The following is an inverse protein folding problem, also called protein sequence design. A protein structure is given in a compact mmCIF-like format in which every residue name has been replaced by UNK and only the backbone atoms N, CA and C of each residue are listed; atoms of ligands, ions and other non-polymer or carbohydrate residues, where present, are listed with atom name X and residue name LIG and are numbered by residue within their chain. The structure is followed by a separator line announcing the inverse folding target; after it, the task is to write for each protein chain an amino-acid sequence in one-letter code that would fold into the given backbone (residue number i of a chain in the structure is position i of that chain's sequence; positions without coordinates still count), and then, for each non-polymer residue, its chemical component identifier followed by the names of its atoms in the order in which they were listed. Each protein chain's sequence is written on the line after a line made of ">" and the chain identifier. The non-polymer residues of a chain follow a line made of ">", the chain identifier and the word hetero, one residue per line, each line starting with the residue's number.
data_IF_115863764768
#
_entry.id   IF_115863764768
#
_cell.length_a   1.000
_cell.length_b   1.000
_cell.length_c   1.000
_cell.angle_alpha   90.00
_cell.angle_beta   90.00
_cell.angle_gamma   90.00
#
_symmetry.space_group_name_H-M   'P 1'
#
loop_
_entity.id
_entity.type
_entity.pdbx_description
1 polymer ?
#
# COMPACT_ATOMS: atom_id res chain seq x y z
N UNK A 1 24.79 -61.63 -40.12
CA UNK A 1 24.49 -61.76 -41.10
C UNK A 1 23.43 -60.53 -41.82
N UNK A 2 22.97 -60.12 -42.46
CA UNK A 2 22.25 -59.04 -43.11
C UNK A 2 21.07 -59.08 -43.18
N UNK A 3 19.83 -58.02 -43.03
CA UNK A 3 19.53 -56.45 -42.94
C UNK A 3 18.36 -56.54 -42.47
N UNK A 4 18.86 -55.44 -41.32
CA UNK A 4 17.30 -54.66 -40.90
C UNK A 4 16.64 -54.92 -39.46
N UNK A 5 16.21 -53.71 -39.28
CA UNK A 5 15.56 -52.52 -39.55
C UNK A 5 14.16 -52.03 -39.04
N UNK A 6 13.70 -51.31 -38.81
CA UNK A 6 14.30 -49.47 -38.61
C UNK A 6 13.28 -49.68 -36.93
N UNK A 7 13.02 -48.73 -36.20
CA UNK A 7 13.11 -47.12 -36.12
C UNK A 7 13.10 -46.71 -34.33
N UNK A 8 12.61 -45.68 -34.31
CA UNK A 8 12.61 -44.37 -34.70
C UNK A 8 13.08 -43.08 -34.11
N UNK A 9 13.69 -41.89 -34.18
CA UNK A 9 13.22 -40.08 -34.28
C UNK A 9 13.71 -39.70 -32.97
N UNK A 10 14.59 -39.58 -32.37
CA UNK A 10 15.25 -38.58 -31.73
C UNK A 10 16.19 -37.79 -31.06
N UNK A 11 15.98 -36.36 -31.19
CA UNK A 11 17.58 -35.91 -31.92
C UNK A 11 18.37 -35.40 -30.64
N UNK A 12 19.49 -36.15 -31.00
CA UNK A 12 20.79 -35.12 -30.63
C UNK A 12 21.23 -34.05 -29.58
N UNK A 13 21.61 -34.62 -28.51
CA UNK A 13 22.21 -33.93 -27.54
C UNK A 13 23.96 -33.17 -28.10
N UNK A 14 24.25 -32.33 -28.42
CA UNK A 14 25.63 -32.34 -28.84
C UNK A 14 25.94 -31.23 -28.52
N UNK A 15 27.50 -31.46 -27.67
CA UNK A 15 28.67 -30.37 -27.13
C UNK A 15 28.55 -28.86 -26.07
N UNK A 16 29.35 -29.23 -25.48
CA UNK A 16 30.00 -28.00 -24.16
C UNK A 16 30.79 -27.69 -25.54
N UNK A 17 31.04 -26.21 -25.56
CA UNK A 17 32.19 -25.36 -26.16
C UNK A 17 31.77 -23.82 -26.27
N UNK A 18 32.39 -23.29 -24.82
CA UNK A 18 32.85 -21.95 -24.61
C UNK A 18 32.92 -21.36 -22.90
N UNK A 19 33.88 -21.73 -22.52
CA UNK A 19 34.47 -20.66 -21.79
C UNK A 19 35.11 -19.36 -22.88
N UNK A 20 34.65 -18.43 -22.90
CA UNK A 20 35.70 -16.75 -23.24
C UNK A 20 35.11 -15.77 -22.45
N UNK A 21 36.76 -15.06 -22.45
CA UNK A 21 36.36 -13.89 -21.38
C UNK A 21 36.22 -12.16 -22.26
N UNK A 22 35.73 -11.87 -21.11
CA UNK A 22 35.40 -10.59 -21.14
C UNK A 22 34.20 -9.96 -22.27
N UNK A 23 34.48 -8.59 -22.55
CA UNK A 23 34.71 -7.44 -21.39
C UNK A 23 32.89 -6.88 -20.93
N UNK A 24 33.20 -6.55 -19.70
CA UNK A 24 31.82 -5.59 -18.73
C UNK A 24 31.50 -4.94 -20.42
N UNK A 25 30.13 -5.10 -20.53
CA UNK A 25 29.19 -4.08 -20.90
C UNK A 25 27.99 -3.98 -20.55
N UNK A 26 27.22 -2.82 -20.48
CA UNK A 26 26.50 -2.32 -19.91
C UNK A 26 25.96 -2.84 -18.76
N UNK A 27 25.71 -2.44 -17.69
CA UNK A 27 25.07 -2.85 -16.56
C UNK A 27 24.02 -1.73 -16.38
N UNK A 28 22.95 -1.66 -17.86
CA UNK A 28 21.80 -1.05 -17.46
C UNK A 28 20.88 -1.70 -16.80
N UNK A 29 20.86 -1.74 -15.52
CA UNK A 29 19.78 -2.35 -14.50
C UNK A 29 18.46 -1.69 -14.52
N UNK A 30 17.84 -2.44 -15.58
CA UNK A 30 16.45 -2.22 -15.99
C UNK A 30 15.35 -2.28 -14.29
N UNK A 31 15.74 -1.28 -13.41
CA UNK A 31 14.80 -1.46 -12.29
C UNK A 31 13.16 -1.99 -12.70
N UNK A 32 12.84 -2.85 -12.65
CA UNK A 32 11.55 -3.52 -12.64
C UNK A 32 11.87 -3.57 -10.86
N UNK A 33 11.10 -2.74 -10.24
CA UNK A 33 10.55 -2.78 -8.53
C UNK A 33 11.05 -3.80 -8.17
N UNK A 34 11.80 -4.15 -7.26
CA UNK A 34 12.18 -5.62 -7.04
C UNK A 34 11.31 -6.15 -5.87
N UNK A 35 10.33 -6.82 -5.96
CA UNK A 35 9.59 -7.54 -4.93
C UNK A 35 9.88 -7.78 -3.44
N UNK A 36 9.10 -6.96 -2.27
CA UNK A 36 9.64 -7.14 -1.14
C UNK A 36 9.50 -8.71 -0.45
N UNK A 37 10.77 -9.05 -0.09
CA UNK A 37 11.46 -10.22 -0.08
C UNK A 37 11.38 -10.48 1.79
N UNK A 38 10.16 -10.90 2.06
CA UNK A 38 9.68 -10.85 3.09
C UNK A 38 8.63 -12.43 3.46
N UNK A 39 8.82 -12.94 4.78
CA UNK A 39 8.66 -14.08 4.70
C UNK A 39 6.60 -13.52 5.18
N UNK A 40 6.14 -13.46 4.19
CA UNK A 40 4.45 -13.18 4.42
C UNK A 40 3.76 -14.60 5.55
N UNK A 41 4.25 -15.48 5.23
CA UNK A 41 3.40 -16.84 6.02
C UNK A 41 3.71 -16.08 7.60
N UNK A 42 5.14 -16.06 7.54
CA UNK A 42 4.97 -15.46 8.94
C UNK A 42 4.03 -14.22 9.27
N UNK A 43 4.04 -13.12 8.20
CA UNK A 43 3.50 -12.19 8.83
C UNK A 43 2.02 -12.12 8.54
N UNK A 44 0.96 -12.92 8.16
CA UNK A 44 0.01 -13.52 8.08
C UNK A 44 -0.54 -14.23 9.25
N UNK A 45 0.65 -15.25 9.76
CA UNK A 45 0.15 -15.42 10.85
C UNK A 45 0.41 -14.80 12.31
N UNK A 46 1.20 -13.90 12.11
CA UNK A 46 1.01 -12.55 13.27
C UNK A 46 0.12 -11.62 13.29
N UNK A 47 -0.51 -11.57 12.00
CA UNK A 47 -1.26 -10.63 11.87
C UNK A 47 -2.94 -11.57 11.96
N UNK A 48 -3.14 -12.69 12.47
CA UNK A 48 -4.03 -13.78 12.68
C UNK A 48 -4.04 -13.55 14.13
N UNK A 49 -3.14 -13.67 15.09
CA UNK A 49 -3.14 -13.70 16.69
C UNK A 49 -3.10 -12.26 16.95
N UNK A 50 -2.38 -11.66 16.60
CA UNK A 50 -3.08 -9.89 17.16
C UNK A 50 -2.50 -9.30 15.54
N UNK A 51 -3.53 -7.78 15.20
CA UNK A 51 -3.04 -7.07 14.19
C UNK A 51 -2.15 -6.45 13.75
N UNK A 52 -1.54 -6.87 14.38
CA UNK A 52 0.43 -5.72 14.09
C UNK A 52 1.05 -7.22 13.54
N UNK A 53 2.06 -6.69 12.37
CA UNK A 53 3.11 -8.01 12.74
C UNK A 53 4.64 -7.30 12.39
N UNK A 54 5.56 -8.13 12.43
CA UNK A 54 6.87 -7.30 12.33
C UNK A 54 8.15 -7.80 10.99
N UNK A 55 8.71 -7.50 10.69
CA UNK A 55 9.89 -7.98 9.53
C UNK A 55 10.88 -9.14 10.17
N UNK A 56 10.92 -8.86 11.42
CA UNK A 56 12.13 -9.46 11.93
C UNK A 56 11.70 -9.52 13.50
N UNK A 57 12.61 -10.46 14.88
CA UNK A 57 12.71 -10.60 15.52
C UNK A 57 13.36 -9.24 16.04
N UNK A 58 13.30 -7.80 15.93
CA UNK A 58 13.81 -7.13 16.73
C UNK A 58 13.50 -6.59 18.17
N UNK A 59 14.56 -6.63 19.53
CA UNK A 59 13.87 -6.56 20.79
C UNK A 59 13.03 -5.05 20.70
N UNK A 60 13.55 -4.08 20.19
CA UNK A 60 12.54 -2.61 19.97
C UNK A 60 10.85 -2.98 19.58
N UNK A 61 10.70 -4.02 18.95
CA UNK A 61 9.69 -4.01 18.85
C UNK A 61 8.43 -3.82 19.82
N UNK A 62 9.23 -5.33 20.56
CA UNK A 62 8.22 -5.17 21.89
C UNK A 62 8.28 -3.88 22.87
N UNK A 63 8.42 -2.72 22.25
CA UNK A 63 8.95 -1.52 22.99
C UNK A 63 7.90 -0.63 22.57
N UNK A 64 7.44 -0.63 21.30
CA UNK A 64 6.26 -0.01 20.22
C UNK A 64 4.99 -0.88 19.85
N UNK A 65 4.92 -2.32 19.74
CA UNK A 65 4.02 -3.15 19.81
C UNK A 65 2.55 -2.76 20.79
N UNK A 66 2.53 -2.52 21.80
CA UNK A 66 1.19 -2.14 22.87
C UNK A 66 0.90 -0.90 22.01
N UNK A 67 1.71 0.14 21.86
CA UNK A 67 1.16 1.43 21.43
C UNK A 67 0.87 1.46 20.22
N UNK A 68 1.40 0.49 19.34
CA UNK A 68 0.82 0.37 17.80
C UNK A 68 -0.70 -1.20 18.00
N UNK A 69 -0.80 -1.85 18.39
CA UNK A 69 -2.40 -2.78 19.19
C UNK A 69 -2.85 -1.76 19.38
N UNK A 70 -2.83 -0.78 20.39
CA UNK A 70 -3.66 0.30 20.64
C UNK A 70 -4.29 1.09 19.98
N UNK A 71 -3.24 1.38 18.98
CA UNK A 71 -3.86 2.52 17.83
C UNK A 71 -4.78 1.39 17.08
N UNK A 72 -3.67 0.63 16.23
CA UNK A 72 -4.16 -0.85 15.80
C UNK A 72 -6.08 -0.99 15.90
N UNK A 73 -6.35 -1.21 17.04
CA UNK A 73 -7.88 -1.84 18.00
C UNK A 73 -8.57 -0.02 17.92
N UNK A 74 -8.06 0.57 18.04
CA UNK A 74 -8.66 1.78 18.34
C UNK A 74 -9.17 2.40 16.90
N UNK A 75 -8.36 2.62 15.69
CA UNK A 75 -8.56 3.08 14.16
C UNK A 75 -9.93 1.64 14.03
N UNK A 76 -9.60 0.48 14.31
CA UNK A 76 -10.32 -0.47 13.79
C UNK A 76 -12.19 -0.35 14.13
N UNK A 77 -12.02 0.28 15.77
CA UNK A 77 -13.27 0.90 16.14
C UNK A 77 -13.62 1.63 15.72
N UNK A 78 -13.22 2.79 15.06
CA UNK A 78 -13.32 4.13 14.98
C UNK A 78 -14.14 4.10 13.38
N UNK A 79 -12.95 3.00 12.66
CA UNK A 79 -13.33 3.23 10.90
C UNK A 79 -14.73 1.61 10.39
N UNK A 80 -14.83 1.03 11.65
CA UNK A 80 -15.85 0.39 11.37
C UNK A 80 -15.08 -1.04 10.67
N UNK A 81 -14.30 -1.46 10.95
CA UNK A 81 -13.75 -3.02 9.79
C UNK A 81 -12.03 -2.72 10.64
N UNK A 82 -11.47 -4.15 10.76
CA UNK A 82 -10.37 -4.89 11.05
C UNK A 82 -9.47 -3.59 10.31
N UNK A 83 -8.17 -3.24 11.11
CA UNK A 83 -6.85 -2.67 10.62
C UNK A 83 -6.16 -3.75 11.00
N UNK A 84 -5.07 -4.08 9.87
CA UNK A 84 -3.54 -4.30 9.85
C UNK A 84 -2.75 -3.95 9.91
N UNK A 85 -1.47 -3.79 10.26
CA UNK A 85 -0.48 -2.85 10.61
C UNK A 85 0.81 -3.57 10.67
N UNK A 86 1.79 -3.46 9.63
CA UNK A 86 3.18 -4.34 9.55
C UNK A 86 3.76 -3.31 9.85
N UNK A 87 5.31 -3.70 10.41
CA UNK A 87 6.56 -2.33 10.45
C UNK A 87 7.31 -3.47 9.51
N UNK A 88 8.06 -2.86 8.73
CA UNK A 88 9.32 -3.61 7.95
C UNK A 88 10.80 -2.45 8.15
N UNK A 89 11.90 -3.25 8.02
CA UNK A 89 12.91 -2.88 8.44
C UNK A 89 13.95 -2.33 7.28
N UNK A 90 13.92 -3.61 5.91
CA UNK A 90 13.93 -3.47 4.67
C UNK A 90 13.83 -1.67 3.80
N UNK A 91 14.67 -1.29 4.15
CA UNK A 91 15.10 -0.05 3.29
C UNK A 91 14.87 -0.02 1.38
N UNK A 92 14.37 0.64 0.98
CA UNK A 92 14.15 0.81 -0.66
C UNK A 92 13.04 0.13 -1.10
N UNK A 93 12.18 -0.39 -0.33
CA UNK A 93 10.89 -1.03 -0.70
C UNK A 93 9.93 -0.08 -1.34
N UNK A 94 9.82 0.58 -2.56
CA UNK A 94 9.36 1.74 -3.12
C UNK A 94 7.67 1.48 -2.94
N UNK A 95 7.48 2.76 -2.91
CA UNK A 95 5.50 2.07 -2.11
C UNK A 95 4.91 1.51 -3.10
N UNK A 96 5.13 1.21 -4.73
CA UNK A 96 4.31 0.06 -5.95
C UNK A 96 4.68 -1.08 -4.63
N UNK A 97 5.84 -1.59 -4.59
CA UNK A 97 5.99 -3.33 -4.00
C UNK A 97 5.55 -3.43 -2.63
N UNK A 98 5.27 -1.82 -1.70
CA UNK A 98 4.72 -1.89 -0.40
C UNK A 98 3.10 -2.34 -0.38
N UNK A 99 2.64 -1.72 -1.93
CA UNK A 99 1.44 -1.54 -1.85
C UNK A 99 0.87 -3.04 -2.22
N UNK A 100 1.82 -3.69 -3.20
CA UNK A 100 1.32 -5.12 -3.61
C UNK A 100 1.43 -5.69 -2.50
N UNK A 101 2.33 -5.87 -1.98
CA UNK A 101 2.41 -7.00 -0.48
C UNK A 101 1.31 -6.62 0.86
N UNK A 102 0.43 -5.49 0.70
CA UNK A 102 -0.18 -5.04 1.85
C UNK A 102 -1.61 -5.15 0.78
N UNK A 103 -1.80 -5.54 -0.23
CA UNK A 103 -2.46 -6.25 -1.18
C UNK A 103 -2.73 -7.53 -0.74
N UNK A 104 -1.58 -8.58 -0.88
CA UNK A 104 -1.84 -9.37 -0.58
C UNK A 104 -1.75 -10.46 1.08
N UNK A 105 -1.64 -9.46 1.47
CA UNK A 105 -1.34 -9.48 3.27
C UNK A 105 -3.33 -8.84 3.31
N UNK A 106 -3.60 -8.20 2.90
CA UNK A 106 -4.73 -7.79 2.89
C UNK A 106 -5.90 -9.31 2.55
N UNK A 107 -5.35 -9.63 1.58
CA UNK A 107 -6.10 -11.49 0.76
C UNK A 107 -6.30 -12.57 2.03
N UNK A 108 -4.84 -12.32 2.41
CA UNK A 108 -4.47 -13.18 3.19
C UNK A 108 -5.26 -13.39 5.07
N UNK A 109 -5.64 -11.92 5.09
CA UNK A 109 -6.53 -11.85 6.42
C UNK A 109 -7.82 -11.25 6.35
N UNK A 110 -8.40 -11.32 7.34
CA UNK A 110 -9.54 -10.90 7.68
C UNK A 110 -9.71 -8.93 7.73
N UNK A 111 -8.94 -8.55 7.12
CA UNK A 111 -8.72 -7.28 7.87
C UNK A 111 -8.87 -6.22 6.33
N UNK A 112 -10.11 -5.18 6.79
CA UNK A 112 -10.49 -3.76 5.87
C UNK A 112 -9.81 -3.19 5.48
N UNK A 113 -8.58 -2.75 6.15
CA UNK A 113 -7.47 -2.09 6.08
C UNK A 113 -6.29 -2.97 6.41
N UNK A 114 -5.31 -2.56 5.48
CA UNK A 114 -3.90 -2.92 5.49
C UNK A 114 -3.13 -1.95 5.52
N UNK A 115 -1.92 -1.65 6.02
CA UNK A 115 -1.00 -0.85 6.24
C UNK A 115 0.63 -0.94 6.61
N UNK A 116 1.07 -0.98 5.19
CA UNK A 116 3.17 -1.28 5.57
C UNK A 116 3.86 -0.36 5.41
N UNK A 117 4.42 -0.30 6.36
CA UNK A 117 4.89 0.76 6.56
C UNK A 117 7.06 0.32 6.99
N UNK A 118 7.37 0.91 5.61
CA UNK A 118 8.69 1.10 5.69
C UNK A 118 9.76 1.78 6.51
N UNK A 119 10.75 2.04 6.60
CA UNK A 119 11.88 3.71 6.82
C UNK A 119 11.57 4.83 6.50
N UNK A 120 11.17 4.13 4.42
CA UNK A 120 11.52 5.11 3.57
C UNK A 120 10.42 5.62 2.24
N UNK A 121 9.54 4.58 3.21
CA UNK A 121 8.40 4.28 2.33
C UNK A 121 6.92 3.94 3.35
N UNK A 122 5.73 3.98 2.86
CA UNK A 122 4.34 3.28 3.29
C UNK A 122 3.78 2.78 2.04
N UNK A 123 2.72 2.33 2.21
CA UNK A 123 1.56 2.05 1.46
C UNK A 123 0.16 1.08 2.64
N UNK A 124 -0.93 1.74 1.59
CA UNK A 124 -1.89 1.00 2.42
C UNK A 124 -3.08 0.98 1.50
N UNK A 125 -4.07 0.06 1.93
CA UNK A 125 -4.73 -0.67 0.83
C UNK A 125 -6.11 -0.96 1.62
N UNK A 126 -7.14 -0.64 1.08
CA UNK A 126 -8.64 -0.97 1.80
C UNK A 126 -9.64 -1.54 0.94
N UNK A 127 -10.71 -2.21 1.50
CA UNK A 127 -12.02 -2.39 0.92
C UNK A 127 -13.13 -1.43 1.11
N UNK A 128 -12.82 -0.62 1.70
CA UNK A 128 -14.14 0.71 2.21
C UNK A 128 -13.73 2.03 2.04
N UNK A 129 -12.08 1.97 2.05
CA UNK A 129 -11.85 3.67 1.95
C UNK A 129 -12.03 3.91 0.36
N UNK A 130 -12.10 4.91 0.24
CA UNK A 130 -11.65 5.84 -1.33
C UNK A 130 -10.31 5.77 -1.36
N UNK A 131 -9.45 5.78 -2.48
CA UNK A 131 -8.30 5.98 -3.40
C UNK A 131 -8.01 7.74 -2.82
N UNK A 132 -9.22 8.54 -2.36
CA UNK A 132 -8.52 9.83 -2.23
C UNK A 132 -8.59 9.94 -1.31
N UNK A 133 -8.78 9.12 0.15
CA UNK A 133 -8.72 9.45 1.26
C UNK A 133 -7.31 7.94 1.79
N UNK A 134 -7.02 7.88 0.93
CA UNK A 134 -5.48 6.74 0.88
C UNK A 134 -4.70 7.26 0.68
N UNK A 135 -4.67 8.10 -0.15
CA UNK A 135 -3.15 8.67 -0.53
C UNK A 135 -2.93 10.32 -0.06
N UNK A 136 -3.93 10.90 0.84
CA UNK A 136 -3.75 11.37 1.94
C UNK A 136 -3.53 11.16 3.43
N UNK A 137 -3.92 9.91 3.62
CA UNK A 137 -3.91 8.97 4.99
C UNK A 137 -2.29 8.62 4.94
N UNK A 138 -1.72 8.14 3.81
CA UNK A 138 -0.23 7.73 3.44
C UNK A 138 0.68 9.44 3.89
N UNK A 139 0.02 9.99 3.41
CA UNK A 139 0.92 11.37 3.53
C UNK A 139 0.79 11.96 5.11
N UNK A 140 -0.10 11.23 5.76
CA UNK A 140 -0.45 12.12 7.25
C UNK A 140 0.76 10.94 8.56
N UNK A 141 0.71 9.71 8.00
CA UNK A 141 1.39 8.76 8.01
C UNK A 141 3.02 8.52 8.46
N UNK A 142 3.23 8.64 6.97
CA UNK A 142 4.61 9.36 6.57
C UNK A 142 5.15 10.35 7.16
N UNK A 143 4.56 11.29 7.75
CA UNK A 143 5.04 12.65 8.56
C UNK A 143 5.46 12.37 9.87
N UNK A 144 4.90 10.89 10.58
CA UNK A 144 5.36 10.87 12.02
C UNK A 144 6.33 9.94 12.34
N UNK A 145 7.40 10.15 12.93
CA UNK A 145 8.40 9.39 13.72
C UNK A 145 7.80 8.75 14.37
N UNK A 146 6.90 8.61 15.10
CA UNK A 146 6.36 7.95 16.05
C UNK A 146 5.43 6.83 15.30
N UNK A 147 5.28 5.55 14.87
CA UNK A 147 4.56 4.55 14.56
C UNK A 147 2.91 4.58 14.94
N UNK A 148 2.53 4.79 16.25
CA UNK A 148 1.57 4.60 16.77
C UNK A 148 0.44 5.95 16.20
N UNK A 149 1.34 7.62 16.56
CA UNK A 149 0.73 8.67 16.15
C UNK A 149 0.60 8.96 14.66
N UNK A 150 1.72 7.70 13.83
CA UNK A 150 1.03 7.56 12.38
C UNK A 150 -0.01 6.93 11.91
N UNK A 151 -0.46 6.25 12.87
CA UNK A 151 -2.14 5.46 12.79
C UNK A 151 -2.70 6.58 13.13
N UNK A 152 -2.70 7.10 14.34
CA UNK A 152 -3.77 8.17 14.66
C UNK A 152 -3.76 9.07 13.76
N UNK A 153 -2.74 9.95 12.98
CA UNK A 153 -2.84 10.52 12.12
C UNK A 153 -3.23 10.54 10.63
N UNK A 154 -3.39 8.94 10.60
CA UNK A 154 -3.94 7.93 9.16
C UNK A 154 -5.67 7.97 9.60
N UNK A 155 -6.49 7.61 10.29
CA UNK A 155 -7.58 7.66 10.75
C UNK A 155 -8.14 9.17 10.84
N UNK A 156 -7.45 10.27 11.65
CA UNK A 156 -7.61 12.05 11.51
C UNK A 156 -7.81 12.16 10.07
N UNK A 157 -7.14 11.98 9.32
CA UNK A 157 -7.03 12.26 8.25
C UNK A 157 -8.06 12.02 6.93
N UNK A 158 -8.46 10.46 7.60
CA UNK A 158 -9.75 9.82 6.76
C UNK A 158 -10.84 10.87 7.12
N UNK A 159 -11.25 11.47 8.47
CA UNK A 159 -12.38 12.00 8.81
C UNK A 159 -12.38 13.53 7.91
N UNK A 160 -10.92 14.09 7.58
CA UNK A 160 -10.37 15.11 7.32
C UNK A 160 -10.91 14.84 5.49
N UNK A 161 -11.29 14.36 5.30
CA UNK A 161 -11.27 13.71 4.09
C UNK A 161 -12.62 13.38 3.35
N UNK A 162 -13.20 13.54 4.16
CA UNK A 162 -15.39 13.51 4.21
C UNK A 162 -15.34 14.20 2.73
N UNK A 163 -16.21 14.11 2.10
CA UNK A 163 -16.67 14.42 0.64
C UNK A 163 -16.53 16.10 0.45
N UNK A 164 -16.08 16.61 -0.35
CA UNK A 164 -16.56 18.06 -0.89
C UNK A 164 -17.85 18.08 -0.77
N UNK A 165 -18.30 19.00 -0.23
CA UNK A 165 -19.61 18.95 -0.03
C UNK A 165 -20.24 19.57 -0.87
N UNK A 166 -20.81 19.37 -2.35
CA UNK A 166 -21.01 19.43 -3.65
C UNK A 166 -22.32 20.13 -3.45
N UNK A 167 -23.23 19.53 -2.29
CA UNK A 167 -24.17 20.27 -2.05
C UNK A 167 -24.64 21.59 -1.66
N UNK A 168 -23.51 22.15 -0.48
CA UNK A 168 -23.95 23.13 -0.48
C UNK A 168 -22.97 23.83 -0.71
N UNK A 169 -21.80 23.78 -1.43
CA UNK A 169 -21.07 24.31 -2.63
C UNK A 169 -22.20 24.70 -3.72
N UNK A 170 -22.85 23.92 -3.88
CA UNK A 170 -24.28 24.20 -5.33
C UNK A 170 -25.09 25.52 -4.16
N UNK A 171 -25.48 25.07 -3.12
CA UNK A 171 -26.36 26.04 -2.41
C UNK A 171 -25.99 27.24 -2.54
N UNK A 172 -24.67 27.32 -2.21
CA UNK A 172 -23.60 28.87 -2.02
C UNK A 172 -23.89 29.79 -3.63
N UNK A 173 -23.71 28.66 -4.32
CA UNK A 173 -23.44 29.53 -5.72
C UNK A 173 -24.74 29.21 -6.04
N UNK A 174 -25.59 28.71 -6.06
CA UNK A 174 -27.40 29.29 -6.37
C UNK A 174 -27.37 30.41 -5.63
N UNK A 175 -27.32 30.36 -4.41
CA UNK A 175 -27.96 31.93 -3.09
C UNK A 175 -27.09 33.36 -4.16
N UNK A 176 -26.09 32.85 -4.68
CA UNK A 176 -25.07 34.34 -4.84
C UNK A 176 -25.59 34.33 -6.59
N UNK A 177 -26.00 33.51 -7.42
CA UNK A 177 -27.04 33.97 -8.83
C UNK A 177 -27.98 34.38 -8.37
N UNK A 178 -28.84 33.72 -7.38
CA UNK A 178 -29.84 34.82 -7.32
C UNK A 178 -30.17 36.30 -6.47
N UNK A 179 -28.89 36.18 -5.77
CA UNK A 179 -28.31 37.67 -5.30
C UNK A 179 -28.17 38.45 -6.14
N UNK A 180 -27.34 37.92 -7.20
CA UNK A 180 -26.88 39.00 -8.25
C UNK A 180 -27.77 39.31 -9.64
N UNK A 181 -28.78 38.35 -9.53
CA UNK A 181 -30.06 38.56 -10.30
C UNK A 181 -31.07 39.76 -9.48
N UNK A 182 -31.57 39.55 -8.47
CA UNK A 182 -31.96 40.55 -7.35
C UNK A 182 -31.39 41.89 -7.78
N UNK A 183 -30.44 41.95 -7.34
CA UNK A 183 -29.18 43.10 -7.47
C UNK A 183 -29.37 43.66 -8.56
N UNK A 184 -29.38 43.35 -9.79
CA UNK A 184 -29.28 43.46 -11.21
C UNK A 184 -30.86 43.85 -11.45
N UNK A 185 -31.80 43.31 -11.22
CA UNK A 185 -32.97 43.36 -11.36
C UNK A 185 -33.72 45.00 -10.94
N UNK A 186 -33.56 45.34 -9.30
CA UNK A 186 -33.26 46.44 -8.59
C UNK A 186 -32.46 47.57 -9.27
N UNK A 187 -31.32 47.83 -9.88
CA UNK A 187 -30.17 48.30 -10.75
C UNK A 187 -31.08 48.78 -11.95
N UNK A 188 -31.31 47.59 -12.22
CA UNK A 188 -32.49 48.34 -13.70
C UNK A 188 -33.76 49.06 -14.32
N UNK A 189 -34.49 48.64 -12.97
CA UNK A 189 -35.74 49.34 -12.59
C UNK A 189 -36.03 50.87 -11.66
N UNK A 190 -34.53 51.19 -11.63
CA UNK A 190 -33.70 52.65 -11.28
C UNK A 190 -33.75 53.56 -12.21
#
# INVERSE_FOLDING_TARGET
>A
MRIGGTRATGPDAVSSLCASNAPAVGALTFWIMAPVNVDKASLTAQLADDSVAFETDNPMNLLIEPDLLRAVNEASTQEGGPFGYVVLETVGAGPGALRDLAQELLEGTNAHTMIVRAPDATAAVSTELTRAQIEKSEFALIRQPDYAQGIDAFVASIADSGEPHWGTLGAILAALIVLVAVVTHWTVKR
#
